data_IF_511424447253
#
_entry.id   IF_511424447253
#
_cell.length_a   1.000
_cell.length_b   1.000
_cell.length_c   1.000
_cell.angle_alpha   90.00
_cell.angle_beta   90.00
_cell.angle_gamma   90.00
#
_symmetry.space_group_name_H-M   'P 1'
#
loop_
_entity.id
_entity.type
_entity.pdbx_description
1 polymer ?
#
# COMPACT_ATOMS: atom_id res chain seq x y z
N UNK A 1 21.53 7.30 -9.99
CA UNK A 1 22.66 7.14 -9.50
C UNK A 1 22.95 5.78 -8.96
N UNK A 2 23.10 4.88 -10.07
CA UNK A 2 23.49 3.48 -10.13
C UNK A 2 24.70 3.02 -9.75
N UNK A 3 24.40 1.90 -8.71
CA UNK A 3 25.66 1.47 -8.21
C UNK A 3 26.32 0.58 -9.21
N UNK A 4 27.26 0.82 -9.85
CA UNK A 4 28.16 -0.08 -10.70
C UNK A 4 29.01 -1.13 -10.07
N UNK A 5 29.15 -2.49 -9.55
CA UNK A 5 29.64 -3.45 -8.70
C UNK A 5 30.99 -3.38 -9.65
N UNK A 6 32.20 -2.89 -9.94
CA UNK A 6 33.02 -3.30 -10.55
C UNK A 6 34.13 -4.39 -9.37
N UNK A 7 33.58 -5.69 -9.59
CA UNK A 7 34.87 -6.96 -8.73
C UNK A 7 36.24 -6.90 -9.65
N UNK A 8 36.96 -6.54 -8.56
CA UNK A 8 38.30 -7.42 -8.80
C UNK A 8 38.52 -8.62 -8.42
N UNK A 9 39.09 -9.33 -9.13
CA UNK A 9 39.70 -10.82 -8.72
C UNK A 9 38.72 -12.02 -8.95
N UNK A 10 39.39 -12.96 -9.77
CA UNK A 10 38.92 -14.21 -10.40
C UNK A 10 38.34 -15.58 -8.99
N UNK A 11 37.21 -15.71 -9.75
CA UNK A 11 37.04 -17.08 -9.23
C UNK A 11 35.60 -17.14 -9.38
N UNK A 12 35.04 -18.41 -10.57
CA UNK A 12 33.88 -19.39 -10.44
C UNK A 12 32.41 -18.45 -10.36
N UNK A 13 32.02 -17.98 -11.75
CA UNK A 13 30.69 -17.84 -12.17
C UNK A 13 29.98 -18.45 -11.83
N UNK A 14 28.96 -18.81 -10.71
CA UNK A 14 27.64 -19.37 -10.18
C UNK A 14 26.35 -18.41 -11.23
N UNK A 15 25.67 -18.53 -11.94
CA UNK A 15 24.54 -17.33 -12.45
C UNK A 15 23.78 -16.78 -11.54
N UNK A 16 23.20 -15.97 -11.29
CA UNK A 16 21.97 -15.13 -10.89
C UNK A 16 20.92 -15.81 -11.62
N UNK A 17 20.25 -16.68 -11.55
CA UNK A 17 19.51 -17.71 -12.05
C UNK A 17 18.01 -16.21 -11.55
N UNK A 18 16.82 -16.02 -12.62
CA UNK A 18 16.09 -14.89 -12.83
C UNK A 18 14.86 -15.84 -12.39
N UNK A 19 14.47 -15.65 -10.82
CA UNK A 19 13.42 -16.49 -10.43
C UNK A 19 12.08 -15.41 -10.37
N UNK A 20 11.71 -16.01 -11.88
CA UNK A 20 9.79 -15.78 -12.14
C UNK A 20 9.51 -16.37 -10.96
N UNK A 21 8.55 -15.49 -10.22
CA UNK A 21 7.83 -15.82 -8.95
C UNK A 21 6.29 -15.51 -9.77
N UNK A 22 5.53 -17.11 -9.92
CA UNK A 22 4.17 -17.06 -10.24
C UNK A 22 3.24 -16.69 -9.26
N UNK A 23 1.79 -15.90 -9.43
CA UNK A 23 1.00 -15.57 -8.78
C UNK A 23 0.46 -16.70 -8.10
N UNK A 24 0.00 -16.70 -6.15
CA UNK A 24 -0.84 -17.46 -5.39
C UNK A 24 -1.78 -16.68 -5.70
N UNK A 25 -2.82 -17.58 -5.84
CA UNK A 25 -4.09 -17.00 -5.44
C UNK A 25 -4.42 -17.38 -4.33
N UNK A 26 -5.36 -16.87 -3.21
CA UNK A 26 -6.05 -17.15 -2.10
C UNK A 26 -7.46 -17.26 -2.10
N UNK A 27 -7.70 -18.27 -2.12
CA UNK A 27 -9.66 -18.79 -2.24
C UNK A 27 -9.93 -19.52 -0.75
N UNK A 28 -10.55 -18.43 -0.75
CA UNK A 28 -12.08 -18.73 0.36
C UNK A 28 -11.69 -19.85 1.68
N UNK A 29 -12.15 -19.22 2.95
CA UNK A 29 -12.57 -19.90 4.14
C UNK A 29 -13.15 -19.14 4.59
N UNK A 30 -14.93 -19.95 3.98
CA UNK A 30 -16.22 -19.26 4.53
C UNK A 30 -16.59 -19.89 5.80
N UNK A 31 -16.66 -19.34 6.74
CA UNK A 31 -17.80 -19.25 8.13
C UNK A 31 -19.51 -19.39 7.92
N UNK A 32 -20.02 -20.53 7.54
CA UNK A 32 -21.68 -20.66 7.94
C UNK A 32 -21.57 -20.25 9.23
N UNK A 33 -23.23 -19.26 9.46
CA UNK A 33 -23.34 -19.56 10.91
C UNK A 33 -25.17 -19.39 10.45
N UNK A 34 -25.64 -20.51 11.16
CA UNK A 34 -27.04 -20.46 10.51
C UNK A 34 -27.93 -19.41 10.67
N UNK A 35 -29.23 -19.22 10.29
CA UNK A 35 -30.69 -18.66 10.56
C UNK A 35 -31.55 -20.03 10.04
N UNK A 36 -32.18 -20.81 11.13
CA UNK A 36 -33.48 -20.66 11.45
C UNK A 36 -34.18 -19.93 10.90
N UNK A 37 -34.96 -20.44 9.55
CA UNK A 37 -36.75 -20.06 9.74
C UNK A 37 -38.05 -21.18 8.99
N UNK A 38 -38.52 -21.92 9.77
CA UNK A 38 -39.63 -22.92 9.60
C UNK A 38 -40.64 -22.05 9.08
N UNK A 39 -41.47 -22.56 8.14
CA UNK A 39 -43.24 -22.37 7.84
C UNK A 39 -43.40 -23.18 6.91
N UNK A 40 -43.79 -23.82 7.13
CA UNK A 40 -45.26 -24.77 6.96
C UNK A 40 -45.55 -25.14 5.27
N UNK A 41 -45.43 -26.81 5.14
CA UNK A 41 -46.21 -27.20 4.00
C UNK A 41 -47.61 -27.49 4.54
N UNK A 42 -48.67 -26.56 3.42
CA UNK A 42 -49.45 -27.69 3.57
C UNK A 42 -49.93 -28.39 1.98
N UNK A 43 -50.00 -29.28 2.28
CA UNK A 43 -50.47 -30.16 0.78
C UNK A 43 -52.39 -30.36 0.86
N UNK A 44 -52.97 -29.92 -0.18
CA UNK A 44 -54.34 -30.79 -0.80
C UNK A 44 -53.87 -31.62 -2.04
N UNK A 45 -54.13 -32.51 -1.94
CA UNK A 45 -54.38 -33.71 -2.76
C UNK A 45 -55.67 -32.80 -3.64
N UNK A 46 -55.70 -32.77 -5.25
CA UNK A 46 -56.94 -33.13 -5.85
C UNK A 46 -56.71 -33.39 -7.17
N UNK A 47 -57.23 -34.80 -7.40
CA UNK A 47 -58.38 -35.31 -8.23
C UNK A 47 -58.22 -34.81 -9.95
N UNK A 48 -57.36 -36.07 -10.28
CA UNK A 48 -57.50 -36.16 -12.20
C UNK A 48 -58.88 -36.15 -12.83
N UNK A 49 -59.28 -34.81 -13.67
CA UNK A 49 -59.87 -34.84 -14.44
C UNK A 49 -59.30 -34.66 -15.62
N UNK A 50 -59.23 -35.63 -16.64
CA UNK A 50 -59.06 -36.00 -18.17
C UNK A 50 -60.14 -35.04 -18.63
N UNK A 51 -59.36 -34.00 -19.35
CA UNK A 51 -60.56 -32.92 -20.54
C UNK A 51 -59.42 -32.95 -21.49
N UNK A 52 -59.95 -34.46 -22.44
CA UNK A 52 -59.41 -33.71 -23.76
C UNK A 52 -60.07 -33.10 -24.58
N UNK A 53 -59.55 -31.94 -25.01
CA UNK A 53 -60.03 -30.45 -25.83
C UNK A 53 -58.51 -30.16 -26.24
N UNK A 54 -58.91 -30.03 -28.14
CA UNK A 54 -58.50 -29.29 -28.70
C UNK A 54 -57.52 -27.99 -27.81
N UNK A 55 -56.32 -28.13 -27.85
CA UNK A 55 -55.89 -27.10 -27.33
C UNK A 55 -54.78 -26.76 -28.07
N UNK A 56 -53.78 -27.58 -28.76
CA UNK A 56 -52.59 -27.42 -29.69
C UNK A 56 -51.83 -26.24 -30.00
N UNK A 57 -52.75 -25.01 -30.76
CA UNK A 57 -52.47 -23.89 -30.96
C UNK A 57 -52.49 -22.84 -30.58
N UNK A 58 -53.33 -22.49 -29.26
CA UNK A 58 -53.29 -21.60 -27.78
C UNK A 58 -52.04 -21.33 -27.82
N UNK A 59 -51.62 -23.09 -26.94
CA UNK A 59 -50.69 -23.08 -25.70
C UNK A 59 -49.44 -22.65 -26.27
N UNK A 60 -49.40 -23.49 -28.17
CA UNK A 60 -48.03 -23.09 -28.82
C UNK A 60 -48.00 -21.56 -28.96
N UNK A 61 -49.32 -20.28 -29.16
CA UNK A 61 -48.45 -18.91 -29.17
C UNK A 61 -48.22 -18.50 -27.72
N UNK A 62 -49.34 -18.69 -26.59
CA UNK A 62 -48.59 -17.93 -25.48
C UNK A 62 -47.31 -18.71 -25.11
N UNK A 63 -46.51 -20.07 -25.38
CA UNK A 63 -45.14 -20.37 -25.22
C UNK A 63 -44.20 -19.19 -25.92
N UNK A 64 -44.45 -19.16 -27.25
CA UNK A 64 -43.76 -18.21 -28.55
C UNK A 64 -43.50 -16.49 -27.88
N UNK A 65 -44.81 -16.22 -27.27
CA UNK A 65 -45.09 -14.78 -26.65
C UNK A 65 -44.25 -14.83 -24.71
N UNK A 66 -44.28 -16.14 -24.36
CA UNK A 66 -43.28 -15.84 -23.30
C UNK A 66 -41.89 -16.41 -23.19
N UNK A 67 -41.33 -16.68 -24.63
CA UNK A 67 -39.86 -16.94 -24.69
C UNK A 67 -39.28 -15.41 -25.44
N UNK A 68 -40.77 -14.79 -25.94
CA UNK A 68 -39.88 -13.26 -26.70
C UNK A 68 -39.36 -12.54 -25.48
N UNK A 69 -40.93 -12.34 -24.52
CA UNK A 69 -40.56 -11.82 -23.19
C UNK A 69 -38.96 -11.75 -22.49
N UNK A 70 -39.15 -12.99 -22.53
CA UNK A 70 -37.70 -13.88 -21.83
C UNK A 70 -36.44 -13.36 -22.24
N UNK A 71 -36.59 -13.27 -23.63
CA UNK A 71 -35.14 -12.86 -24.60
C UNK A 71 -35.01 -11.62 -24.41
N UNK A 72 -36.56 -10.47 -24.17
CA UNK A 72 -35.92 -9.16 -24.52
C UNK A 72 -35.30 -8.74 -22.92
N UNK A 73 -36.05 -9.79 -21.91
CA UNK A 73 -35.22 -9.25 -20.88
C UNK A 73 -33.81 -9.97 -20.74
N UNK A 74 -33.96 -10.75 -21.23
CA UNK A 74 -32.21 -10.87 -20.93
C UNK A 74 -31.27 -10.05 -22.02
N UNK A 75 -31.75 -9.66 -22.85
CA UNK A 75 -31.25 -8.66 -23.94
C UNK A 75 -30.92 -7.56 -23.68
N UNK A 76 -31.77 -6.91 -22.45
CA UNK A 76 -32.18 -5.81 -21.31
C UNK A 76 -31.18 -5.99 -20.44
N UNK A 77 -30.93 -6.96 -20.04
CA UNK A 77 -30.01 -7.08 -19.12
C UNK A 77 -28.41 -6.99 -19.54
N UNK A 78 -28.37 -7.89 -20.69
CA UNK A 78 -27.06 -7.52 -21.05
C UNK A 78 -26.63 -6.45 -21.40
N UNK A 79 -27.52 -5.42 -22.16
CA UNK A 79 -27.22 -4.17 -22.66
C UNK A 79 -26.75 -3.22 -21.67
N UNK A 80 -27.41 -3.49 -20.20
CA UNK A 80 -27.21 -2.69 -18.97
C UNK A 80 -25.73 -2.99 -18.56
N UNK A 81 -25.77 -4.38 -18.16
CA UNK A 81 -24.01 -4.80 -18.18
C UNK A 81 -22.71 -4.39 -19.13
N UNK A 82 -23.32 -4.26 -20.41
CA UNK A 82 -22.32 -4.43 -21.33
C UNK A 82 -22.09 -2.79 -21.23
N UNK A 83 -22.95 -2.02 -20.81
CA UNK A 83 -22.86 -0.42 -20.12
C UNK A 83 -21.58 0.01 -18.83
N UNK A 84 -22.24 -1.24 -18.38
CA UNK A 84 -21.82 -0.98 -16.79
C UNK A 84 -20.36 -1.80 -17.18
N UNK A 85 -19.42 -1.14 -17.97
CA UNK A 85 -17.94 -1.33 -17.66
C UNK A 85 -17.57 -0.67 -16.07
N UNK A 86 -17.00 -1.12 -15.37
CA UNK A 86 -16.12 0.24 -14.13
C UNK A 86 -15.07 0.83 -15.54
N UNK A 87 -15.36 2.16 -15.08
CA UNK A 87 -14.41 3.67 -15.24
C UNK A 87 -13.33 3.06 -14.53
N UNK A 88 -12.21 1.89 -14.62
CA UNK A 88 -11.40 1.73 -14.13
C UNK A 88 -10.37 3.13 -14.38
N UNK A 89 -10.46 4.23 -13.74
CA UNK A 89 -9.65 5.14 -13.65
C UNK A 89 -8.24 4.85 -13.58
N UNK A 90 -7.21 5.10 -14.52
CA UNK A 90 -5.84 4.48 -14.31
C UNK A 90 -5.31 4.94 -12.91
N UNK A 91 -4.84 4.58 -12.27
CA UNK A 91 -3.83 4.64 -11.25
C UNK A 91 -2.92 6.27 -11.28
N UNK A 92 -3.25 7.13 -10.79
CA UNK A 92 -2.84 8.07 -11.10
C UNK A 92 -0.80 7.96 -10.93
N UNK A 93 -0.53 8.27 -12.46
CA UNK A 93 0.56 7.80 -12.24
C UNK A 93 1.52 8.73 -11.70
N UNK A 94 2.73 8.11 -10.84
CA UNK A 94 3.42 9.08 -9.96
C UNK A 94 4.12 10.53 -10.86
N UNK A 95 3.41 11.78 -10.54
CA UNK A 95 3.94 12.56 -11.38
C UNK A 95 4.66 13.86 -10.27
N UNK A 96 6.01 13.89 -10.60
CA UNK A 96 7.17 14.57 -9.57
C UNK A 96 6.54 15.94 -9.91
N UNK A 97 6.05 16.74 -10.63
CA UNK A 97 5.39 17.60 -10.47
C UNK A 97 4.06 18.18 -9.61
N UNK A 98 3.83 16.93 -9.70
CA UNK A 98 2.53 17.04 -8.37
C UNK A 98 2.67 16.94 -7.03
N UNK A 99 3.67 16.64 -6.65
CA UNK A 99 5.03 16.54 -5.45
C UNK A 99 4.88 18.10 -4.61
N UNK A 100 4.49 17.91 -3.89
CA UNK A 100 4.84 19.50 -2.57
C UNK A 100 5.52 19.08 -1.11
N UNK A 101 5.33 17.89 -1.23
CA UNK A 101 5.68 17.40 0.14
C UNK A 101 6.64 16.38 0.23
N UNK A 102 7.68 15.76 0.71
CA UNK A 102 8.78 14.63 1.11
C UNK A 102 8.38 14.47 2.82
N UNK A 103 8.24 13.18 2.59
CA UNK A 103 8.36 12.54 4.16
C UNK A 103 9.35 11.72 3.99
N UNK A 104 10.27 11.76 5.06
CA UNK A 104 11.58 11.20 5.09
C UNK A 104 11.40 10.07 6.05
N UNK A 105 12.26 8.98 6.36
CA UNK A 105 12.28 7.91 6.99
C UNK A 105 13.52 7.21 6.82
N UNK A 106 14.69 6.51 8.00
CA UNK A 106 15.89 6.51 7.77
C UNK A 106 16.47 6.12 8.65
N UNK A 107 17.74 6.38 8.46
CA UNK A 107 19.33 6.46 9.14
C UNK A 107 20.09 7.21 8.87
N UNK A 108 21.11 7.63 9.44
CA UNK A 108 22.06 8.78 9.22
C UNK A 108 22.35 9.89 7.71
N UNK A 109 22.57 8.81 6.92
CA UNK A 109 22.11 8.96 5.38
C UNK A 109 20.59 10.36 5.05
N UNK A 110 20.12 10.15 6.17
CA UNK A 110 18.83 11.18 5.40
C UNK A 110 18.14 12.13 6.62
N UNK A 111 18.66 11.73 7.61
CA UNK A 111 18.41 12.71 9.13
C UNK A 111 19.21 13.98 9.15
N UNK A 112 18.24 14.77 9.67
CA UNK A 112 18.26 16.62 9.95
C UNK A 112 18.34 17.10 11.30
N UNK A 113 18.17 15.76 12.61
CA UNK A 113 17.98 16.06 13.41
C UNK A 113 16.26 16.61 13.70
N UNK A 114 15.32 16.73 13.61
CA UNK A 114 13.99 16.95 13.13
C UNK A 114 13.49 17.27 15.06
N UNK A 115 13.34 18.34 15.57
CA UNK A 115 13.03 18.37 16.65
C UNK A 115 11.69 18.17 16.88
N UNK A 116 11.05 17.38 17.42
CA UNK A 116 9.59 16.72 17.39
C UNK A 116 8.55 17.93 17.85
N UNK A 117 9.18 18.49 18.95
CA UNK A 117 8.18 19.50 20.10
C UNK A 117 8.13 21.05 19.12
N UNK A 118 9.17 21.51 18.39
CA UNK A 118 8.62 22.46 17.79
C UNK A 118 9.01 21.96 16.10
N UNK A 119 9.23 21.01 15.70
CA UNK A 119 9.20 20.60 14.33
C UNK A 119 10.57 21.70 13.73
N UNK A 120 11.66 21.74 13.74
CA UNK A 120 12.69 23.02 13.70
C UNK A 120 13.85 21.77 13.29
N UNK A 121 14.74 21.88 12.22
CA UNK A 121 15.93 21.36 12.31
C UNK A 121 17.07 22.10 12.91
N UNK A 122 17.83 21.38 13.81
CA UNK A 122 19.19 21.49 14.16
C UNK A 122 19.84 23.11 13.60
N UNK A 123 20.44 22.40 12.04
CA UNK A 123 20.90 23.19 10.98
C UNK A 123 20.97 22.29 10.20
N UNK A 124 21.21 23.49 8.82
CA UNK A 124 21.38 22.40 7.28
C UNK A 124 22.43 21.68 7.12
N UNK A 125 23.63 21.86 7.85
CA UNK A 125 24.84 21.06 7.82
C UNK A 125 24.71 19.94 9.05
N UNK A 126 24.50 19.84 10.11
CA UNK A 126 24.47 19.43 10.85
C UNK A 126 23.71 17.71 10.12
N UNK A 127 24.39 17.15 9.75
CA UNK A 127 24.34 15.66 9.05
C UNK A 127 25.44 14.58 9.35
N UNK A 128 25.24 13.87 8.96
CA UNK A 128 26.60 12.77 9.13
C UNK A 128 27.72 12.93 8.35
N UNK A 129 27.18 13.66 6.94
CA UNK A 129 27.82 14.21 6.07
C UNK A 129 28.65 14.74 5.88
N UNK A 130 28.46 16.06 7.50
CA UNK A 130 29.68 17.34 7.27
C UNK A 130 28.95 18.03 6.76
N UNK A 131 27.49 18.34 5.54
CA UNK A 131 27.01 18.61 4.73
C UNK A 131 25.58 18.87 4.74
N UNK A 132 25.05 19.28 3.83
CA UNK A 132 23.73 18.80 3.05
C UNK A 132 23.68 17.15 3.05
N UNK A 133 22.28 16.96 3.48
CA UNK A 133 22.45 15.54 2.47
C UNK A 133 21.49 15.21 1.54
N UNK A 134 20.97 14.39 0.76
CA UNK A 134 20.14 14.17 -0.15
C UNK A 134 18.70 14.80 -0.08
N UNK A 135 18.01 14.68 0.69
CA UNK A 135 16.82 15.38 0.98
C UNK A 135 16.59 16.63 1.24
N UNK A 136 18.08 17.32 1.20
CA UNK A 136 18.12 18.78 1.73
C UNK A 136 18.66 19.58 -0.02
N UNK A 137 18.84 18.74 -0.39
CA UNK A 137 19.32 18.88 -1.80
C UNK A 137 18.17 18.89 -2.72
N UNK A 138 17.65 18.05 -2.77
CA UNK A 138 16.26 18.12 -3.12
C UNK A 138 15.16 19.24 -3.02
N UNK A 139 15.22 19.27 -1.67
CA UNK A 139 14.32 20.28 -1.16
C UNK A 139 14.67 21.65 -1.35
N UNK A 140 15.86 21.98 -1.62
CA UNK A 140 16.49 23.14 -2.08
C UNK A 140 16.13 23.69 -3.39
N UNK A 141 16.27 22.41 -4.81
CA UNK A 141 15.87 22.49 -5.83
C UNK A 141 14.47 22.27 -6.13
N UNK A 142 13.43 21.99 -5.62
CA UNK A 142 12.11 21.68 -5.63
C UNK A 142 11.61 22.38 -4.89
N UNK A 143 11.85 23.26 -3.75
CA UNK A 143 11.50 23.92 -2.78
C UNK A 143 9.80 23.00 -2.35
N UNK A 144 9.80 21.89 -1.88
CA UNK A 144 8.79 20.96 -1.31
C UNK A 144 9.13 21.19 0.50
N UNK A 145 7.78 20.92 1.12
CA UNK A 145 8.12 21.08 2.35
C UNK A 145 8.60 19.64 2.98
N UNK A 146 9.61 19.40 3.62
CA UNK A 146 10.15 18.22 4.23
C UNK A 146 9.90 17.74 5.79
N UNK A 147 9.53 16.88 5.76
CA UNK A 147 9.10 16.35 7.26
C UNK A 147 10.61 14.88 6.92
N UNK A 148 11.04 15.36 7.75
CA UNK A 148 12.20 13.80 8.27
C UNK A 148 12.23 13.36 9.35
N UNK A 149 11.60 12.07 9.08
CA UNK A 149 11.90 11.31 10.59
C UNK A 149 12.79 10.58 10.94
N UNK A 150 14.11 10.30 10.00
CA UNK A 150 15.06 9.51 9.80
C UNK A 150 16.14 9.78 11.46
N UNK A 151 16.03 8.66 11.89
CA UNK A 151 17.05 9.09 12.94
C UNK A 151 18.54 8.30 12.67
N UNK A 152 19.76 8.76 13.78
CA UNK A 152 21.42 8.15 14.07
C UNK A 152 21.03 6.61 13.76
N UNK A 153 21.82 5.74 13.09
CA UNK A 153 22.32 4.31 13.34
C UNK A 153 20.79 3.84 13.04
N UNK A 154 19.38 3.99 13.48
CA UNK A 154 18.04 2.74 12.92
C UNK A 154 18.50 1.97 11.93
N UNK A 155 18.33 0.82 12.63
CA UNK A 155 17.77 -0.42 11.68
C UNK A 155 16.29 -0.26 11.10
N UNK A 156 16.12 -1.19 10.53
CA UNK A 156 14.62 -1.57 10.02
C UNK A 156 13.67 -1.87 10.93
N UNK A 157 14.30 -2.72 12.29
CA UNK A 157 13.42 -2.99 13.01
C UNK A 157 14.22 -3.67 14.80
N UNK A 158 13.93 -2.58 15.63
CA UNK A 158 14.59 -2.78 16.61
C UNK A 158 14.59 -4.13 17.28
N UNK A 159 13.42 -5.55 17.35
CA UNK A 159 13.30 -6.38 17.86
C UNK A 159 14.06 -7.31 17.29
N UNK A 160 14.76 -7.08 16.06
CA UNK A 160 15.61 -8.01 15.14
C UNK A 160 17.42 -7.57 15.77
N UNK A 161 17.74 -6.14 15.01
CA UNK A 161 18.67 -5.22 15.54
C UNK A 161 18.59 -4.03 16.60
N UNK A 162 18.68 -4.21 17.74
CA UNK A 162 18.74 -3.17 19.27
C UNK A 162 18.61 -1.92 18.80
N UNK A 163 18.68 -1.01 18.71
CA UNK A 163 19.19 0.71 18.92
C UNK A 163 18.42 1.27 19.77
N UNK A 164 18.51 2.64 19.65
CA UNK A 164 17.28 3.72 20.11
C UNK A 164 16.19 3.63 19.72
N UNK A 165 16.15 4.04 18.30
CA UNK A 165 15.27 4.25 17.65
C UNK A 165 14.91 3.92 15.95
N UNK A 166 14.10 2.71 15.32
CA UNK A 166 14.49 1.96 14.29
C UNK A 166 13.18 2.99 13.11
N UNK A 167 13.48 2.58 11.88
CA UNK A 167 12.32 2.44 11.28
C UNK A 167 10.70 2.44 11.28
N UNK A 168 10.83 1.46 12.01
CA UNK A 168 9.48 1.12 12.12
C UNK A 168 8.84 1.90 13.35
N UNK A 169 9.57 2.43 15.00
CA UNK A 169 9.37 3.32 15.72
C UNK A 169 8.75 4.69 15.19
N UNK A 170 10.08 4.96 13.59
CA UNK A 170 9.72 5.99 12.75
C UNK A 170 8.34 6.53 12.12
N UNK A 171 7.65 5.18 11.40
CA UNK A 171 6.67 5.01 10.87
C UNK A 171 5.24 4.95 11.50
N UNK A 172 5.47 4.42 12.65
CA UNK A 172 4.51 3.91 13.52
C UNK A 172 3.82 4.67 14.41
N UNK A 173 5.21 5.51 15.27
CA UNK A 173 4.95 6.20 16.06
C UNK A 173 5.22 7.80 15.68
N UNK A 174 6.37 8.42 15.16
CA UNK A 174 6.49 9.61 14.85
C UNK A 174 6.13 10.52 13.96
N UNK A 175 5.28 9.19 12.58
CA UNK A 175 4.46 9.94 11.41
C UNK A 175 3.27 10.16 12.16
N UNK A 176 2.76 9.31 12.75
CA UNK A 176 1.63 9.19 13.60
C UNK A 176 1.32 10.05 14.01
N UNK A 177 2.21 10.69 14.77
CA UNK A 177 2.20 11.36 15.84
C UNK A 177 2.32 13.10 15.70
N UNK A 178 2.26 13.19 14.32
CA UNK A 178 2.92 14.71 13.48
C UNK A 178 1.94 15.02 12.63
N UNK A 179 1.77 13.75 11.31
CA UNK A 179 0.96 13.90 10.22
C UNK A 179 -0.18 13.31 10.54
N UNK A 180 -0.50 12.25 11.21
CA UNK A 180 -2.35 11.62 11.28
C UNK A 180 -3.12 11.47 12.48
N UNK A 181 -2.62 11.55 13.37
CA UNK A 181 -3.38 12.10 14.72
C UNK A 181 -2.29 13.28 16.01
N UNK A 182 -2.28 14.54 15.39
CA UNK A 182 -1.30 15.63 15.92
C UNK A 182 -1.79 15.75 17.42
N UNK A 183 -1.34 16.35 18.26
CA UNK A 183 -1.53 17.54 18.72
C UNK A 183 -2.17 18.87 18.64
N UNK A 184 -2.94 19.53 19.07
CA UNK A 184 -3.65 20.63 18.79
C UNK A 184 -2.14 21.65 18.21
N UNK A 185 -1.09 21.83 19.26
CA UNK A 185 0.22 22.74 19.08
C UNK A 185 0.62 22.00 17.63
N UNK A 186 1.13 20.58 17.75
CA UNK A 186 1.41 20.22 16.21
C UNK A 186 0.56 20.18 15.43
N UNK A 187 -0.66 20.35 14.87
CA UNK A 187 -1.32 20.53 13.81
C UNK A 187 -1.41 22.05 13.62
N UNK A 188 -1.36 22.81 14.51
CA UNK A 188 -0.95 24.44 14.36
C UNK A 188 0.10 24.78 13.36
N UNK A 189 1.53 24.24 14.02
CA UNK A 189 2.39 23.85 13.69
C UNK A 189 2.43 23.37 11.58
N UNK A 190 2.07 22.46 11.91
CA UNK A 190 2.11 21.88 10.01
C UNK A 190 1.06 22.78 9.46
N UNK A 191 0.25 23.00 9.65
CA UNK A 191 -0.99 24.18 9.51
C UNK A 191 -0.26 25.51 8.68
N UNK A 192 0.46 25.59 9.90
CA UNK A 192 0.82 27.15 9.70
C UNK A 192 2.12 26.68 8.26
N UNK A 193 2.93 26.19 8.50
CA UNK A 193 3.85 25.81 7.07
C UNK A 193 3.01 25.57 5.58
N UNK A 194 2.10 24.55 5.67
CA UNK A 194 1.46 24.85 4.58
C UNK A 194 0.56 25.84 4.04
N UNK A 195 -0.01 26.67 5.36
CA UNK A 195 -0.63 27.93 4.64
C UNK A 195 0.17 28.90 4.29
N UNK A 196 1.23 28.78 4.66
CA UNK A 196 2.13 30.20 4.26
C UNK A 196 2.71 29.90 2.87
N UNK A 197 2.74 28.24 2.44
CA UNK A 197 3.06 27.94 1.25
C UNK A 197 2.26 28.10 -0.19
N UNK A 198 0.54 28.33 0.54
CA UNK A 198 -0.60 28.17 0.20
C UNK A 198 -0.93 27.28 -1.05
N UNK A 199 -0.69 25.49 -0.02
CA UNK A 199 -0.02 24.39 -0.76
C UNK A 199 -1.25 23.58 0.38
N UNK A 200 -1.87 22.32 -0.03
CA UNK A 200 -2.17 21.83 0.54
C UNK A 200 -1.37 20.51 0.76
N UNK A 201 -1.66 19.60 1.86
CA UNK A 201 -0.91 18.60 2.10
C UNK A 201 -2.07 17.34 1.95
N UNK A 202 -1.91 16.71 0.95
CA UNK A 202 -2.47 15.34 0.29
C UNK A 202 -2.03 14.26 -0.37
N UNK A 203 -2.02 12.68 0.34
CA UNK A 203 -1.11 12.04 0.03
C UNK A 203 -0.77 11.59 -1.59
N UNK A 204 -1.57 12.25 -2.63
CA UNK A 204 -1.10 12.49 -4.01
C UNK A 204 -0.34 13.59 -4.07
N UNK A 205 0.08 14.36 -3.62
CA UNK A 205 1.09 15.40 -3.41
C UNK A 205 2.24 15.11 -2.77
N UNK A 206 2.45 14.12 -2.19
CA UNK A 206 3.64 13.93 -0.85
C UNK A 206 4.48 12.50 -1.56
N UNK A 207 5.53 12.88 -1.57
CA UNK A 207 6.43 11.56 -1.93
C UNK A 207 7.10 11.04 -0.78
N UNK A 208 6.77 9.86 -0.06
CA UNK A 208 7.57 8.56 0.77
C UNK A 208 8.72 8.64 0.53
N UNK A 209 9.74 8.61 1.14
CA UNK A 209 11.60 7.98 1.08
C UNK A 209 11.54 6.95 2.08
N UNK A 210 11.94 6.12 2.13
CA UNK A 210 12.61 5.30 3.34
C UNK A 210 13.98 4.90 2.64
N UNK A 211 15.17 5.40 3.44
CA UNK A 211 16.80 4.73 3.10
C UNK A 211 17.16 4.48 4.50
N UNK A 212 17.11 2.96 4.62
CA UNK A 212 17.61 2.36 5.37
C UNK A 212 18.60 0.96 5.59
N UNK A 213 19.20 0.11 5.96
CA UNK A 213 19.98 -1.08 5.92
C UNK A 213 21.39 -1.33 6.34
N UNK A 214 22.46 0.12 6.29
CA UNK A 214 23.54 -0.01 6.41
C UNK A 214 23.87 -0.24 8.01
N UNK A 215 23.29 0.57 8.58
CA UNK A 215 22.98 -0.11 10.33
C UNK A 215 22.68 -1.46 10.76
N UNK A 216 21.59 -1.99 9.58
CA UNK A 216 21.76 -3.71 9.85
C UNK A 216 22.28 -4.83 9.66
N UNK A 217 23.65 -4.24 8.75
CA UNK A 217 25.11 -4.81 8.23
C UNK A 217 25.84 -4.41 9.58
N UNK A 218 26.23 -3.39 9.64
CA UNK A 218 27.14 -2.79 10.62
C UNK A 218 27.01 -3.33 12.11
N UNK A 219 25.59 -3.07 12.52
CA UNK A 219 25.55 -3.66 14.16
C UNK A 219 25.71 -4.98 14.01
N UNK A 220 25.48 -5.75 13.20
CA UNK A 220 25.15 -7.46 12.88
C UNK A 220 26.99 -7.95 12.30
N UNK A 221 27.52 -7.28 12.07
CA UNK A 221 28.71 -7.67 11.49
C UNK A 221 29.49 -9.02 12.11
N UNK A 222 29.54 -8.44 13.53
CA UNK A 222 30.40 -9.32 14.34
C UNK A 222 29.50 -10.48 14.69
N UNK A 223 28.60 -10.56 14.50
CA UNK A 223 27.69 -11.54 15.21
C UNK A 223 27.91 -12.89 14.33
N UNK A 224 27.56 -13.74 15.04
CA UNK A 224 27.73 -15.60 14.95
C UNK A 224 26.63 -15.89 14.00
N UNK A 225 26.68 -16.42 12.89
CA UNK A 225 25.86 -17.10 12.37
C UNK A 225 24.57 -16.56 12.24
N UNK A 226 24.32 -15.88 10.89
CA UNK A 226 23.63 -14.56 10.91
C UNK A 226 22.79 -15.16 9.64
N UNK A 227 22.42 -16.08 9.17
CA UNK A 227 22.04 -16.77 7.67
C UNK A 227 20.10 -16.41 8.32
N UNK A 228 19.87 -17.18 9.24
CA UNK A 228 18.68 -16.55 9.59
C UNK A 228 18.02 -14.92 10.45
N UNK A 229 19.11 -14.54 11.05
CA UNK A 229 18.97 -13.20 11.17
C UNK A 229 18.57 -12.35 9.62
N UNK A 230 19.55 -12.39 8.97
CA UNK A 230 19.58 -11.84 7.34
C UNK A 230 18.62 -11.95 6.92
N UNK A 231 17.64 -13.44 6.94
CA UNK A 231 16.66 -13.83 6.26
C UNK A 231 15.56 -12.79 7.24
N UNK A 232 15.18 -12.79 8.35
CA UNK A 232 14.70 -11.84 8.72
C UNK A 232 14.93 -10.38 8.45
N UNK A 233 15.48 -9.66 8.19
CA UNK A 233 16.08 -8.78 8.00
C UNK A 233 15.55 -8.09 6.76
N UNK A 234 15.30 -9.70 5.78
CA UNK A 234 15.17 -9.19 4.37
C UNK A 234 13.31 -9.32 3.86
N UNK A 235 13.38 -10.13 4.95
CA UNK A 235 11.68 -10.11 5.44
C UNK A 235 11.27 -8.52 5.76
N UNK A 236 11.69 -8.09 6.69
CA UNK A 236 11.12 -6.90 6.73
C UNK A 236 11.42 -5.71 5.98
N UNK A 237 12.24 -5.64 4.96
CA UNK A 237 12.42 -4.77 3.90
C UNK A 237 11.33 -4.82 3.07
N UNK A 238 10.88 -6.52 2.88
CA UNK A 238 10.02 -6.79 2.01
C UNK A 238 8.58 -5.56 2.57
N UNK A 239 8.29 -6.16 3.56
CA UNK A 239 6.68 -5.77 4.55
C UNK A 239 6.80 -4.15 4.18
N UNK A 240 7.92 -3.57 3.78
CA UNK A 240 7.92 -2.14 3.58
C UNK A 240 7.70 -1.48 2.28
N UNK A 241 7.59 -2.42 1.54
CA UNK A 241 7.15 -2.26 0.07
C UNK A 241 5.94 -2.55 -0.28
N UNK A 242 5.51 -4.05 0.36
CA UNK A 242 4.19 -4.29 0.19
C UNK A 242 3.27 -3.41 1.19
N UNK A 243 2.85 -2.19 0.97
CA UNK A 243 1.56 -1.62 1.86
C UNK A 243 0.27 -1.11 0.64
#
# INVERSE_FOLDING_TARGET
MVWSCKSKTNQSLLPCNQGNYLIGNYSSLSHDEDVHQTTSQQNPQQQETTIKGKTGDESSRFRKMYLFFILLTFSAIYLVCAFAQPIISPSPRFAFRNINTIVSFGDSYTTRYLDVDSLTYACRNCTSAGGPNWVIYLTDSTQWISWDFAYNSAPVNNSIVPTVIDVSTQVRELYQQILVSPTEKISTIVDSVYAKRGIQHTHESTLVTIWVGINDIDLTYNWNQTDELDSLIMRRYELLIVS
#
